data_IF_970801507484
#
_entry.id   IF_970801507484
#
_cell.length_a   1.000
_cell.length_b   1.000
_cell.length_c   1.000
_cell.angle_alpha   90.00
_cell.angle_beta   90.00
_cell.angle_gamma   90.00
#
_symmetry.space_group_name_H-M   'P 1'
#
loop_
_entity.id
_entity.type
_entity.pdbx_description
1 polymer ?
#
# COMPACT_ATOMS: atom_id res chain seq x y z
N UNK A 1 -6.07 27.09 -11.21
CA UNK A 1 -6.26 26.23 -10.66
C UNK A 1 -5.38 25.52 -10.94
N UNK A 2 -5.10 25.00 -12.20
CA UNK A 2 -4.13 23.52 -11.96
C UNK A 2 -2.70 23.43 -10.49
N UNK A 3 -2.25 24.56 -10.68
CA UNK A 3 -1.46 25.17 -10.18
C UNK A 3 -1.47 25.26 -8.49
N UNK A 4 -3.03 25.84 -8.13
CA UNK A 4 -3.45 25.72 -6.91
C UNK A 4 -3.90 24.21 -6.41
N UNK A 5 -4.25 23.24 -7.48
CA UNK A 5 -4.75 21.95 -6.87
C UNK A 5 -3.21 21.23 -6.32
N UNK A 6 -2.23 21.59 -7.16
CA UNK A 6 -1.10 20.90 -7.37
C UNK A 6 -0.53 21.37 -6.04
N UNK A 7 -0.64 22.67 -5.54
CA UNK A 7 -0.49 22.99 -4.26
C UNK A 7 -0.95 22.76 -2.82
N UNK A 8 -2.34 21.67 -3.01
CA UNK A 8 -3.18 21.38 -2.36
C UNK A 8 -1.93 19.92 -1.62
N UNK A 9 -1.48 19.58 -2.50
CA UNK A 9 -0.92 18.03 -2.73
C UNK A 9 0.19 17.64 -1.13
N UNK A 10 0.43 18.57 -0.69
CA UNK A 10 1.93 18.37 0.53
C UNK A 10 0.23 18.70 1.96
N UNK A 11 -0.25 19.71 1.44
CA UNK A 11 -1.84 19.26 2.76
C UNK A 11 -2.16 17.92 2.85
N UNK A 12 -2.72 17.52 1.35
CA UNK A 12 -3.24 16.08 1.49
C UNK A 12 -2.37 15.10 2.09
N UNK A 13 -0.95 15.46 1.98
CA UNK A 13 0.40 14.15 2.42
C UNK A 13 0.23 14.48 4.09
N UNK A 14 0.62 15.80 4.75
CA UNK A 14 0.61 16.10 6.21
C UNK A 14 -0.78 15.50 6.93
N UNK A 15 -1.95 15.66 5.83
CA UNK A 15 -2.88 14.79 6.98
C UNK A 15 -3.04 13.60 6.88
N UNK A 16 -2.61 13.00 5.80
CA UNK A 16 -2.60 11.28 5.62
C UNK A 16 -1.61 10.94 6.56
N UNK A 17 -0.13 11.57 6.49
CA UNK A 17 0.30 11.41 7.65
C UNK A 17 0.14 11.61 9.03
N UNK A 18 -0.66 12.05 9.63
CA UNK A 18 -1.47 12.24 11.14
C UNK A 18 -2.66 11.48 11.26
N UNK A 19 -3.30 11.07 10.32
CA UNK A 19 -4.15 10.41 9.67
C UNK A 19 -3.87 9.10 10.08
N UNK A 20 -2.54 8.39 9.81
CA UNK A 20 -1.99 7.11 9.66
C UNK A 20 -1.24 7.09 11.25
N UNK A 21 -0.31 8.38 11.92
CA UNK A 21 0.28 7.98 12.93
C UNK A 21 -0.91 7.78 14.23
N UNK A 22 -1.93 8.74 13.98
CA UNK A 22 -3.42 8.42 15.06
C UNK A 22 -3.76 7.20 14.89
N UNK A 23 -4.52 6.81 13.53
CA UNK A 23 -5.25 5.33 13.10
C UNK A 23 -3.87 3.89 13.72
N UNK A 24 -2.85 4.25 13.94
CA UNK A 24 -1.67 3.06 14.14
C UNK A 24 -1.18 3.02 16.05
N UNK A 25 -1.35 4.39 16.62
CA UNK A 25 -1.89 4.91 17.69
C UNK A 25 -3.26 4.10 18.26
N UNK A 26 -4.23 4.06 17.69
CA UNK A 26 -5.69 3.73 18.26
C UNK A 26 -5.42 2.16 18.26
N UNK A 27 -4.92 1.43 16.90
CA UNK A 27 -4.71 0.23 16.91
C UNK A 27 -3.49 -0.39 17.98
N UNK A 28 -2.49 0.50 18.22
CA UNK A 28 -1.71 -0.24 18.99
C UNK A 28 -2.55 0.10 20.88
N UNK A 29 -2.96 0.46 20.77
CA UNK A 29 -3.87 0.76 21.92
C UNK A 29 -5.09 -0.71 22.12
N UNK A 30 -5.65 -0.53 23.24
CA UNK A 30 -6.29 -1.69 23.80
C UNK A 30 -8.26 -0.96 23.76
N UNK A 31 -8.19 0.40 23.27
CA UNK A 31 -9.61 1.24 23.61
C UNK A 31 -10.36 0.87 22.25
N UNK A 32 -10.49 0.28 21.69
CA UNK A 32 -11.12 -0.28 20.58
C UNK A 32 -11.63 -1.40 20.24
N UNK A 33 -11.19 -2.58 21.43
CA UNK A 33 -11.98 -3.42 22.17
C UNK A 33 -12.95 -3.38 23.02
N UNK A 34 -13.90 -4.07 22.25
CA UNK A 34 -15.34 -4.03 22.67
C UNK A 34 -16.33 -5.49 22.56
N UNK A 35 -17.08 -5.79 23.14
CA UNK A 35 -18.02 -7.00 23.02
C UNK A 35 -18.36 -7.43 21.81
N UNK A 36 -18.67 -7.88 21.13
CA UNK A 36 -18.75 -8.12 19.34
C UNK A 36 -17.94 -7.22 18.37
N UNK A 37 -16.85 -7.20 18.58
CA UNK A 37 -15.57 -6.74 17.94
C UNK A 37 -14.62 -7.70 17.58
N UNK A 38 -14.61 -8.21 16.38
CA UNK A 38 -13.88 -9.31 16.01
C UNK A 38 -12.54 -8.31 15.78
N UNK A 39 -12.12 -7.68 15.54
CA UNK A 39 -11.16 -6.95 15.28
C UNK A 39 -10.59 -5.45 15.47
N UNK A 40 -9.50 -4.91 14.65
CA UNK A 40 -9.42 -3.40 14.62
C UNK A 40 -10.04 -2.87 13.70
N UNK A 41 -9.66 -3.44 12.28
CA UNK A 41 -10.33 -3.05 11.15
C UNK A 41 -11.90 -3.20 11.20
N UNK A 42 -12.54 -3.79 11.88
CA UNK A 42 -14.13 -4.44 11.77
C UNK A 42 -14.39 -2.58 13.22
N UNK A 43 -13.45 -1.93 14.01
CA UNK A 43 -14.01 -1.00 15.00
C UNK A 43 -13.97 -0.20 13.93
N UNK A 44 -12.96 0.24 13.89
CA UNK A 44 -12.58 1.12 12.54
C UNK A 44 -13.28 2.21 11.70
N UNK A 45 -13.72 0.73 10.87
CA UNK A 45 -14.76 0.70 9.31
C UNK A 45 -16.43 0.84 10.19
N UNK A 46 -16.73 0.41 11.26
CA UNK A 46 -17.85 1.02 11.58
C UNK A 46 -17.67 2.25 11.91
N UNK A 47 -16.96 2.81 13.40
CA UNK A 47 -16.69 4.12 13.31
C UNK A 47 -16.73 5.30 12.75
N UNK A 48 -15.52 4.72 11.20
CA UNK A 48 -15.76 5.72 10.61
C UNK A 48 -16.73 5.70 8.83
N UNK A 49 -17.62 4.67 9.32
CA UNK A 49 -18.70 4.39 8.11
C UNK A 49 -18.08 3.38 7.08
N UNK A 50 -17.17 3.64 7.19
CA UNK A 50 -16.26 3.19 5.76
C UNK A 50 -16.37 1.33 5.06
N UNK A 51 -16.72 1.05 6.67
CA UNK A 51 -16.96 -0.65 6.50
C UNK A 51 -15.57 -1.13 6.07
N UNK A 52 -15.54 -2.59 6.31
CA UNK A 52 -14.16 -3.28 6.35
C UNK A 52 -13.49 -3.10 5.29
N UNK A 53 -13.58 -2.77 3.64
CA UNK A 53 -13.00 -2.67 2.68
C UNK A 53 -12.17 -1.15 3.00
N UNK A 54 -13.08 -0.08 3.28
CA UNK A 54 -12.53 0.61 4.02
C UNK A 54 -11.50 1.07 4.91
N UNK A 55 -11.35 0.64 6.02
CA UNK A 55 -10.56 0.21 6.97
C UNK A 55 -9.07 -0.55 6.86
N UNK A 56 -9.51 -2.02 6.14
CA UNK A 56 -8.44 -2.48 5.47
C UNK A 56 -7.05 -1.38 4.59
N UNK A 57 -8.41 -0.39 4.16
CA UNK A 57 -7.38 0.51 2.95
C UNK A 57 -6.24 1.23 3.78
N UNK A 58 -7.26 2.20 4.90
CA UNK A 58 -6.72 3.62 5.84
C UNK A 58 -5.49 2.72 6.50
N UNK A 59 -5.32 1.54 6.41
CA UNK A 59 -4.71 0.98 8.08
C UNK A 59 -3.62 0.33 6.61
N UNK A 60 -3.25 -0.22 5.64
CA UNK A 60 -2.84 -0.34 4.59
C UNK A 60 -1.87 0.79 4.38
N UNK A 61 -2.41 2.01 4.18
CA UNK A 61 -1.89 3.49 3.84
C UNK A 61 -0.74 3.97 5.31
N UNK A 62 -1.46 3.42 6.26
CA UNK A 62 -0.88 3.65 7.07
C UNK A 62 0.63 2.87 7.77
N UNK A 63 0.44 1.47 7.32
CA UNK A 63 1.51 0.66 7.95
C UNK A 63 2.58 1.16 6.45
N UNK A 64 2.31 1.21 5.31
CA UNK A 64 3.66 2.32 4.59
C UNK A 64 3.97 3.08 4.79
N UNK A 65 3.03 3.93 5.25
CA UNK A 65 4.19 5.20 5.72
C UNK A 65 4.62 5.18 6.90
N UNK A 66 4.26 4.07 8.13
CA UNK A 66 5.06 3.90 9.19
C UNK A 66 6.38 3.20 9.19
N UNK A 67 6.31 2.21 7.86
CA UNK A 67 7.30 1.51 7.81
C UNK A 67 8.60 2.20 6.44
N UNK A 68 8.17 2.72 5.92
CA UNK A 68 8.36 3.58 4.41
C UNK A 68 8.88 5.09 4.86
N UNK A 69 9.95 5.23 4.93
CA UNK A 69 10.52 6.81 5.55
C UNK A 69 10.14 7.50 4.23
N UNK A 70 11.05 7.10 3.09
CA UNK A 70 11.50 7.88 2.11
C UNK A 70 9.83 8.01 1.60
N UNK A 71 9.31 7.22 1.04
CA UNK A 71 7.61 7.59 0.92
C UNK A 71 6.94 8.17 1.51
N UNK A 72 7.00 8.11 3.09
CA UNK A 72 6.46 9.10 4.01
C UNK A 72 6.80 10.77 3.25
N UNK A 73 7.87 11.15 3.16
CA UNK A 73 8.63 12.22 3.22
C UNK A 73 8.48 11.91 1.68
N UNK A 74 8.11 11.88 0.59
CA UNK A 74 7.40 12.14 -0.82
C UNK A 74 5.97 12.31 -0.52
N UNK A 75 5.43 11.69 0.04
CA UNK A 75 3.64 12.22 0.08
C UNK A 75 3.14 13.60 0.94
N UNK A 76 4.16 13.99 2.14
CA UNK A 76 3.92 14.50 2.99
C UNK A 76 4.43 16.43 2.20
N UNK A 77 6.09 16.12 0.91
CA UNK A 77 6.38 17.05 0.52
C UNK A 77 5.21 17.38 -0.92
N UNK A 78 4.17 16.28 -1.21
CA UNK A 78 3.07 16.71 -1.99
C UNK A 78 4.02 16.02 -3.45
N UNK A 79 5.28 15.46 -3.66
CA UNK A 79 5.96 15.09 -4.44
C UNK A 79 5.40 13.59 -4.88
N UNK A 80 5.26 12.57 -4.31
CA UNK A 80 4.09 11.70 -4.47
C UNK A 80 2.78 11.70 -3.52
N UNK A 81 1.56 11.75 -4.76
CA UNK A 81 0.52 12.72 -4.56
C UNK A 81 -0.33 11.04 -3.76
N UNK A 82 -1.17 11.53 -2.53
CA UNK A 82 -2.12 10.61 -1.89
C UNK A 82 -2.89 9.31 -2.31
N UNK A 83 -2.83 9.39 -3.78
CA UNK A 83 -3.38 8.59 -4.95
C UNK A 83 -2.27 7.35 -5.07
N UNK A 84 -1.15 8.04 -5.67
CA UNK A 84 -0.05 6.80 -5.62
C UNK A 84 0.06 5.73 -4.52
N UNK A 85 0.16 6.68 -3.07
CA UNK A 85 0.34 6.04 -1.66
C UNK A 85 -0.60 4.78 -1.58
N UNK A 86 -1.80 5.11 -1.92
CA UNK A 86 -3.47 4.10 -2.24
C UNK A 86 -2.93 3.32 -3.06
N UNK A 87 -2.90 3.42 -4.21
CA UNK A 87 -2.52 2.16 -5.38
C UNK A 87 -1.56 1.42 -5.00
N UNK A 88 -0.28 1.88 -4.21
CA UNK A 88 0.91 1.44 -3.97
C UNK A 88 0.33 0.04 -2.56
N UNK A 89 0.25 1.16 -1.66
CA UNK A 89 -0.82 -0.15 0.01
C UNK A 89 -1.40 -1.13 -0.81
N UNK A 90 -2.61 -0.78 -1.54
CA UNK A 90 -3.27 -1.80 -1.68
C UNK A 90 -2.56 -3.27 -2.45
N UNK A 91 -1.31 -2.78 -3.04
CA UNK A 91 -0.42 -3.98 -3.81
C UNK A 91 0.78 -4.27 -2.61
N UNK A 92 1.16 -3.90 -1.87
CA UNK A 92 2.15 -3.63 -0.71
C UNK A 92 0.69 -4.98 0.30
N UNK A 93 0.26 -4.70 0.45
CA UNK A 93 -0.42 -5.32 1.55
C UNK A 93 -1.28 -7.03 0.94
N UNK A 94 -1.14 -7.17 -0.08
CA UNK A 94 -1.00 -8.58 -0.48
C UNK A 94 0.48 -9.27 -1.36
N UNK A 95 1.56 -8.52 -0.66
CA UNK A 95 2.82 -8.95 -0.81
C UNK A 95 3.42 -9.94 0.14
N UNK A 96 4.23 -11.22 -0.16
CA UNK A 96 4.92 -11.88 0.68
C UNK A 96 5.76 -11.24 1.73
N UNK A 97 6.38 -12.24 2.25
CA UNK A 97 7.30 -11.43 3.89
C UNK A 97 8.52 -11.19 2.91
N UNK A 98 9.15 -12.06 1.84
CA UNK A 98 9.91 -11.69 1.00
C UNK A 98 10.09 -9.64 0.52
N UNK A 99 8.84 -10.10 0.05
CA UNK A 99 8.92 -8.70 -0.51
C UNK A 99 8.67 -7.54 0.53
N UNK A 100 7.95 -8.15 1.57
CA UNK A 100 7.58 -6.80 2.58
C UNK A 100 9.19 -6.87 3.20
N UNK A 101 9.98 -7.56 3.38
CA UNK A 101 11.42 -7.22 3.93
C UNK A 101 12.27 -6.66 2.96
N UNK A 102 12.16 -6.46 1.78
CA UNK A 102 12.99 -5.82 0.88
C UNK A 102 12.35 -4.36 0.44
N UNK A 103 11.03 -4.07 0.88
CA UNK A 103 10.56 -2.74 0.98
C UNK A 103 10.90 -2.14 2.06
N UNK A 104 11.25 -2.68 3.09
CA UNK A 104 12.06 -1.72 3.93
C UNK A 104 13.10 -1.63 3.31
N UNK A 105 13.69 -1.88 2.46
CA UNK A 105 15.40 -1.16 2.17
C UNK A 105 15.70 0.28 1.62
N UNK A 106 15.98 1.10 1.64
CA UNK A 106 15.83 2.60 1.26
C UNK A 106 16.34 2.64 -0.21
N UNK A 107 17.25 1.70 -0.42
CA UNK A 107 17.08 1.64 -1.99
C UNK A 107 15.84 1.38 -3.48
N UNK A 108 15.49 0.81 -2.62
CA UNK A 108 13.63 0.09 -2.89
C UNK A 108 12.88 1.09 -2.79
N UNK A 109 13.03 1.94 -1.49
CA UNK A 109 11.98 3.03 -1.06
C UNK A 109 11.76 4.39 -2.46
N UNK A 110 13.46 4.99 -2.65
CA UNK A 110 13.93 5.25 -3.84
C UNK A 110 13.63 5.04 -5.22
N UNK A 111 13.59 4.13 -5.11
CA UNK A 111 12.75 3.50 -6.71
C UNK A 111 11.35 3.74 -6.97
N UNK A 112 10.61 3.39 -5.76
CA UNK A 112 9.09 3.53 -5.47
C UNK A 112 8.82 5.06 -5.41
N UNK A 113 9.53 5.85 -4.86
CA UNK A 113 9.45 7.34 -5.25
C UNK A 113 9.76 8.03 -6.08
N UNK A 114 10.84 7.29 -7.20
CA UNK A 114 11.21 8.36 -8.46
C UNK A 114 9.64 7.99 -9.08
N UNK A 115 9.62 6.46 -8.95
CA UNK A 115 8.33 6.32 -10.36
C UNK A 115 6.84 6.93 -9.46
N UNK A 116 6.74 7.15 -8.17
CA UNK A 116 5.80 8.02 -7.99
C UNK A 116 6.15 9.64 -8.04
N UNK A 117 7.19 9.92 -8.51
CA UNK A 117 7.42 11.61 -8.70
C UNK A 117 7.04 11.82 -10.23
N UNK A 118 7.62 10.49 -11.16
CA UNK A 118 7.59 10.91 -12.59
C UNK A 118 6.73 10.33 -13.33
N UNK A 119 5.72 9.56 -12.85
CA UNK A 119 4.95 8.67 -13.62
C UNK A 119 3.76 9.18 -13.18
N UNK A 120 2.22 8.94 -13.74
CA UNK A 120 0.98 9.30 -13.98
C UNK A 120 0.84 8.20 -13.27
N UNK A 121 -0.57 8.22 -12.51
CA UNK A 121 -1.07 6.43 -11.91
C UNK A 121 -1.32 5.79 -12.06
N UNK A 122 -1.92 5.10 -13.88
CA UNK A 122 -1.81 4.21 -14.35
C UNK A 122 -0.32 3.24 -15.09
N UNK A 123 0.19 4.74 -15.05
CA UNK A 123 1.60 4.09 -14.99
C UNK A 123 2.52 3.42 -13.75
N UNK A 124 2.48 4.19 -13.24
CA UNK A 124 3.16 4.41 -11.39
C UNK A 124 2.78 2.54 -10.87
N UNK A 125 0.71 2.72 -10.94
CA UNK A 125 0.50 1.35 -10.82
C UNK A 125 1.14 -0.11 -11.17
N UNK A 126 1.61 -0.10 -12.66
CA UNK A 126 2.04 -1.26 -13.14
C UNK A 126 3.67 -1.45 -12.90
N UNK A 127 4.55 -0.43 -13.13
CA UNK A 127 5.54 -0.27 -12.73
C UNK A 127 6.07 -0.70 -10.93
N UNK A 128 4.76 -0.60 -10.56
CA UNK A 128 4.85 -1.04 -9.32
C UNK A 128 4.61 -2.50 -8.81
N UNK A 129 3.78 -2.85 -9.53
CA UNK A 129 3.72 -4.66 -9.67
C UNK A 129 4.43 -4.95 -10.41
N UNK A 130 5.39 -4.60 -11.10
CA UNK A 130 6.51 -5.17 -12.01
C UNK A 130 7.31 -5.07 -11.25
N UNK A 131 7.73 -4.04 -9.68
CA UNK A 131 8.68 -4.06 -8.75
C UNK A 131 8.33 -5.16 -7.84
N UNK A 132 7.31 -5.13 -7.41
CA UNK A 132 6.99 -6.13 -6.76
C UNK A 132 7.21 -7.48 -6.93
N UNK A 133 6.76 -7.57 -7.83
CA UNK A 133 7.04 -9.50 -8.57
C UNK A 133 8.50 -9.79 -8.95
N UNK A 134 9.04 -8.35 -9.02
CA UNK A 134 10.79 -8.53 -9.10
C UNK A 134 11.68 -9.04 -8.19
N UNK A 135 10.62 -8.56 -7.32
CA UNK A 135 11.45 -8.60 -5.25
C UNK A 135 10.96 -10.14 -4.91
N UNK A 136 10.25 -11.09 -5.74
CA UNK A 136 9.75 -12.32 -5.21
C UNK A 136 9.98 -13.01 -6.74
N UNK A 137 11.24 -13.55 -6.44
CA UNK A 137 11.48 -14.71 -7.19
C UNK A 137 10.78 -15.92 -6.90
N UNK A 138 10.46 -16.57 -6.09
CA UNK A 138 9.78 -17.48 -5.75
C UNK A 138 8.19 -17.58 -6.20
N UNK A 139 7.54 -16.31 -5.49
CA UNK A 139 6.33 -16.78 -6.17
C UNK A 139 6.57 -16.31 -7.63
N UNK A 140 7.20 -15.43 -8.61
CA UNK A 140 7.32 -15.66 -9.60
C UNK A 140 8.00 -17.36 -10.35
N UNK A 141 8.26 -18.17 -9.88
CA UNK A 141 8.55 -19.41 -10.48
C UNK A 141 7.38 -20.56 -10.04
N UNK A 142 6.26 -20.20 -8.90
CA UNK A 142 5.29 -20.77 -8.38
C UNK A 142 4.28 -19.90 -9.36
N UNK A 143 4.21 -19.36 -10.31
CA UNK A 143 3.67 -18.59 -10.93
C UNK A 143 3.62 -19.20 -12.46
N UNK A 144 4.53 -19.12 -12.73
CA UNK A 144 5.03 -20.13 -13.93
C UNK A 144 4.82 -21.73 -13.92
N UNK A 145 5.22 -21.99 -12.86
CA UNK A 145 4.78 -23.88 -12.52
C UNK A 145 2.94 -23.82 -12.75
N UNK A 146 2.26 -22.83 -12.25
CA UNK A 146 0.65 -22.83 -11.74
C UNK A 146 0.56 -22.92 -13.35
N UNK A 147 1.19 -21.84 -14.19
CA UNK A 147 1.07 -22.02 -15.76
C UNK A 147 1.07 -22.81 -16.88
N UNK A 148 2.52 -23.33 -15.93
CA UNK A 148 2.63 -25.06 -17.16
C UNK A 148 1.45 -25.88 -16.71
N UNK A 149 1.33 -25.93 -15.74
CA UNK A 149 0.56 -26.98 -14.92
C UNK A 149 -1.39 -26.91 -15.86
N UNK A 150 -1.76 -25.72 -15.59
CA UNK A 150 -3.00 -25.64 -16.35
C UNK A 150 -2.73 -25.66 -18.04
N UNK A 151 -1.91 -25.97 -18.68
CA UNK A 151 -1.87 -26.16 -19.77
C UNK A 151 -1.42 -27.33 -20.05
N UNK A 152 -0.72 -27.87 -19.29
CA UNK A 152 -0.54 -29.14 -19.10
C UNK A 152 -1.84 -30.45 -18.82
N UNK A 153 -2.91 -29.92 -17.97
CA UNK A 153 -4.17 -30.48 -17.68
C UNK A 153 -5.27 -30.64 -18.76
N UNK A 154 -5.11 -30.59 -20.26
CA UNK A 154 -5.81 -30.61 -21.16
C UNK A 154 -5.36 -31.77 -22.55
N UNK A 155 -4.56 -32.47 -22.06
CA UNK A 155 -4.21 -33.73 -22.76
C UNK A 155 -4.43 -35.15 -22.43
N UNK A 156 -5.76 -35.47 -21.56
CA UNK A 156 -6.39 -36.77 -21.51
C UNK A 156 -7.76 -36.86 -21.25
N UNK A 157 -8.40 -36.96 -23.11
CA UNK A 157 -9.25 -37.81 -22.94
C UNK A 157 -9.07 -38.44 -24.65
#
# INVERSE_FOLDING_TARGET
RRAVLSGLRPVDGVLAGVRSAVLLAERDSTTWQRPGVASFEAAHGSATRAGLPGARRDIAQADVLATMPAVAGAVQSGAMPVGHLDAFARISAGASQTVNDALVNPSVQDAIVHLGTTQDAPTFTRSVQRLVAELDPAARDRAHENQRARRFLHLSD
#
